data_IF_570070962585
#
_entry.id   IF_570070962585
#
_cell.length_a   1.000
_cell.length_b   1.000
_cell.length_c   1.000
_cell.angle_alpha   90.00
_cell.angle_beta   90.00
_cell.angle_gamma   90.00
#
_symmetry.space_group_name_H-M   'P 1'
#
loop_
_entity.id
_entity.type
_entity.pdbx_description
1 polymer ?
#
# COMPACT_ATOMS: atom_id res chain seq x y z
N UNK A 1 -18.27 34.00 5.89
CA UNK A 1 -16.99 33.44 5.45
C UNK A 1 -16.48 32.61 6.22
N UNK A 2 -15.92 31.13 5.21
CA UNK A 2 -15.43 30.25 6.12
C UNK A 2 -14.31 30.60 6.54
N UNK A 3 -13.16 30.14 7.25
CA UNK A 3 -12.20 30.39 7.98
C UNK A 3 -11.21 29.86 6.69
N UNK A 4 -10.58 31.11 6.07
CA UNK A 4 -9.70 30.40 4.89
C UNK A 4 -8.06 30.21 4.87
N UNK A 5 -8.32 28.94 6.21
CA UNK A 5 -6.75 28.70 6.35
C UNK A 5 -7.32 27.19 7.08
N UNK A 6 -8.45 26.39 7.13
CA UNK A 6 -8.39 25.21 7.69
C UNK A 6 -7.89 23.99 6.25
N UNK A 7 -6.95 23.70 7.32
CA UNK A 7 -5.83 22.28 6.43
C UNK A 7 -6.21 21.12 6.59
N UNK A 8 -6.88 20.88 5.80
CA UNK A 8 -7.67 19.51 5.79
C UNK A 8 -6.76 18.54 6.09
N UNK A 9 -5.40 18.48 6.30
CA UNK A 9 -4.52 17.02 7.34
C UNK A 9 -4.64 17.73 8.60
N UNK A 10 -5.00 18.40 9.58
CA UNK A 10 -5.27 18.64 10.76
C UNK A 10 -6.31 17.32 10.92
N UNK A 11 -7.22 16.91 10.03
CA UNK A 11 -8.12 15.91 10.34
C UNK A 11 -7.37 14.30 10.54
N UNK A 12 -6.37 14.26 10.74
CA UNK A 12 -5.12 13.41 9.79
C UNK A 12 -5.13 12.66 11.61
N UNK A 13 -5.33 11.49 12.43
CA UNK A 13 -5.09 10.97 13.55
C UNK A 13 -6.11 11.71 14.71
N UNK A 14 -7.18 12.35 14.02
CA UNK A 14 -8.76 12.49 15.15
C UNK A 14 -9.19 11.49 15.23
N UNK A 15 -9.69 11.45 16.62
CA UNK A 15 -10.54 10.11 16.67
C UNK A 15 -12.31 10.56 16.20
N UNK A 16 -13.19 9.78 16.29
CA UNK A 16 -14.62 9.92 15.83
C UNK A 16 -15.22 11.31 16.27
N UNK A 17 -14.82 11.35 17.85
CA UNK A 17 -15.62 12.39 18.18
C UNK A 17 -14.95 13.88 17.90
N UNK A 18 -13.60 14.10 18.05
CA UNK A 18 -12.91 15.29 17.62
C UNK A 18 -13.14 15.13 16.19
N UNK A 19 -13.39 14.47 14.97
CA UNK A 19 -13.74 14.63 13.89
C UNK A 19 -14.92 15.40 13.26
N UNK A 20 -15.83 14.47 14.10
CA UNK A 20 -17.45 15.32 14.26
C UNK A 20 -17.25 17.05 14.79
N UNK A 21 -16.70 17.19 15.38
CA UNK A 21 -16.68 18.14 16.34
C UNK A 21 -16.31 19.28 15.55
N UNK A 22 -14.87 19.01 14.43
CA UNK A 22 -14.50 19.51 13.47
C UNK A 22 -15.35 19.78 12.39
N UNK A 23 -15.60 19.39 11.48
CA UNK A 23 -16.81 19.00 10.74
C UNK A 23 -17.70 19.59 10.67
N UNK A 24 -18.76 19.59 11.95
CA UNK A 24 -20.02 20.33 12.59
C UNK A 24 -19.62 21.99 12.73
N UNK A 25 -18.54 21.98 13.21
CA UNK A 25 -17.93 23.67 13.31
C UNK A 25 -17.76 24.36 11.88
N UNK A 26 -16.77 23.75 10.86
CA UNK A 26 -16.93 23.75 9.39
C UNK A 26 -18.22 24.16 8.75
N UNK A 27 -19.07 23.25 9.24
CA UNK A 27 -20.80 23.65 8.83
C UNK A 27 -21.93 24.43 9.27
N UNK A 28 -21.56 24.47 10.73
CA UNK A 28 -22.20 25.60 11.45
C UNK A 28 -21.52 27.25 10.66
N UNK A 29 -20.69 27.46 10.11
CA UNK A 29 -21.07 28.17 9.68
C UNK A 29 -21.34 28.51 8.29
N UNK A 30 -21.82 27.71 7.85
CA UNK A 30 -23.06 27.45 6.49
C UNK A 30 -24.49 27.67 7.32
N UNK A 31 -25.12 28.33 6.62
CA UNK A 31 -26.42 28.65 7.05
C UNK A 31 -27.47 27.43 6.97
N UNK A 32 -27.25 26.40 6.82
CA UNK A 32 -27.73 25.09 6.57
C UNK A 32 -27.25 23.97 7.45
N UNK A 33 -27.97 23.45 8.48
CA UNK A 33 -27.66 22.03 9.20
C UNK A 33 -26.36 21.43 7.96
N UNK A 34 -25.72 20.53 8.13
CA UNK A 34 -24.99 19.56 6.91
C UNK A 34 -25.24 18.20 7.73
N UNK A 35 -25.86 17.46 6.83
CA UNK A 35 -26.18 15.91 7.69
C UNK A 35 -24.69 15.26 7.33
N UNK A 36 -24.05 14.76 8.64
CA UNK A 36 -22.94 13.86 8.82
C UNK A 36 -23.56 12.80 8.37
N UNK A 37 -22.97 11.94 7.30
CA UNK A 37 -23.81 10.07 7.20
C UNK A 37 -22.20 9.54 8.28
N UNK A 38 -22.20 8.65 8.50
CA UNK A 38 -21.55 7.31 9.42
C UNK A 38 -21.92 6.20 8.31
N UNK A 39 -20.90 5.17 8.46
CA UNK A 39 -21.12 4.27 7.60
C UNK A 39 -20.11 3.02 7.96
N UNK A 40 -20.00 2.41 8.91
CA UNK A 40 -19.48 1.39 8.95
C UNK A 40 -18.75 -0.09 8.50
N UNK A 41 -17.77 -0.98 8.29
CA UNK A 41 -16.89 -1.75 7.86
C UNK A 41 -16.57 -2.57 8.37
N UNK A 42 -16.11 -3.77 8.08
CA UNK A 42 -15.41 -5.02 8.81
C UNK A 42 -14.12 -4.31 9.27
N UNK A 43 -13.61 -3.31 9.19
CA UNK A 43 -11.95 -3.25 9.10
C UNK A 43 -11.76 -2.02 8.81
N UNK A 44 -12.97 -1.07 8.23
CA UNK A 44 -12.90 0.53 8.71
C UNK A 44 -14.16 1.26 8.77
N UNK A 45 -14.61 2.44 9.32
CA UNK A 45 -15.36 2.89 9.39
C UNK A 45 -15.36 4.55 8.55
N UNK A 46 -15.97 5.06 7.73
CA UNK A 46 -16.53 6.38 7.14
C UNK A 46 -17.32 7.45 8.13
N UNK A 47 -17.17 9.06 8.19
CA UNK A 47 -17.89 9.96 7.49
C UNK A 47 -17.80 10.84 6.81
N UNK A 48 -19.03 11.27 6.75
CA UNK A 48 -19.20 11.63 5.17
C UNK A 48 -19.90 13.04 5.67
N UNK A 49 -19.53 14.55 5.16
CA UNK A 49 -19.79 15.96 5.05
C UNK A 49 -20.07 15.80 3.60
N UNK A 50 -20.86 15.25 2.77
CA UNK A 50 -21.55 15.87 1.70
C UNK A 50 -21.57 17.16 1.32
N UNK A 51 -22.06 18.26 1.90
CA UNK A 51 -21.98 19.55 1.57
C UNK A 51 -20.54 20.35 2.16
N UNK A 52 -19.75 19.74 2.44
CA UNK A 52 -18.49 20.27 2.74
C UNK A 52 -17.46 19.37 1.35
N UNK A 53 -17.72 18.80 0.76
CA UNK A 53 -17.00 17.99 -0.31
C UNK A 53 -15.98 17.26 0.46
N UNK A 54 -16.34 16.91 1.90
CA UNK A 54 -15.32 15.82 2.49
C UNK A 54 -16.06 14.31 3.13
N UNK A 55 -14.78 13.93 3.04
CA UNK A 55 -15.10 12.16 3.38
C UNK A 55 -14.05 11.33 4.20
N UNK A 56 -13.92 11.49 5.63
CA UNK A 56 -13.22 10.66 6.41
C UNK A 56 -12.98 9.13 6.41
N UNK A 57 -12.06 8.73 6.88
CA UNK A 57 -12.06 6.79 6.93
C UNK A 57 -11.34 6.83 7.96
N UNK A 58 -11.92 6.23 8.96
CA UNK A 58 -11.16 5.64 9.79
C UNK A 58 -10.90 4.25 10.30
N UNK A 59 -9.47 3.99 10.54
CA UNK A 59 -8.76 2.42 10.48
C UNK A 59 -8.12 2.67 12.45
N UNK A 60 -8.44 1.85 13.02
CA UNK A 60 -9.36 0.04 12.95
C UNK A 60 -10.57 0.81 13.00
N UNK A 61 -11.89 -0.07 12.80
CA UNK A 61 -12.98 0.11 12.56
C UNK A 61 -13.56 0.07 14.40
N UNK A 62 -13.05 -0.16 14.88
CA UNK A 62 -13.39 -0.13 16.49
C UNK A 62 -12.81 1.17 16.63
N UNK A 63 -14.96 1.85 17.61
CA UNK A 63 -14.38 3.03 17.49
C UNK A 63 -13.62 3.91 18.83
N UNK A 64 -13.06 2.88 19.53
CA UNK A 64 -12.34 3.35 20.91
C UNK A 64 -10.84 3.33 20.14
N UNK A 65 -10.40 2.79 19.32
CA UNK A 65 -9.35 2.56 18.75
C UNK A 65 -9.02 3.72 16.90
N UNK A 66 -9.95 3.40 16.89
CA UNK A 66 -10.27 4.14 15.41
C UNK A 66 -9.51 5.58 15.02
N UNK A 67 -9.06 5.99 14.39
CA UNK A 67 -8.47 7.23 13.70
C UNK A 67 -8.16 7.70 12.15
N UNK A 68 -8.36 9.17 12.09
CA UNK A 68 -8.51 9.10 10.91
C UNK A 68 -7.10 8.59 10.28
N UNK A 69 -7.37 8.04 8.87
CA UNK A 69 -6.55 7.35 8.37
C UNK A 69 -6.11 8.21 7.09
N UNK A 70 -6.95 8.61 6.42
CA UNK A 70 -7.64 9.16 4.99
C UNK A 70 -8.76 10.38 5.02
N UNK A 71 -8.75 11.38 4.87
CA UNK A 71 -9.30 11.94 4.06
C UNK A 71 -9.43 12.37 2.88
N UNK A 72 -10.68 12.64 2.13
CA UNK A 72 -11.06 12.86 0.94
C UNK A 72 -11.45 13.72 0.85
N UNK A 73 -11.07 14.63 -0.46
CA UNK A 73 -11.80 16.15 -0.49
C UNK A 73 -12.17 15.97 -2.03
N UNK A 74 -13.78 16.21 -2.16
CA UNK A 74 -14.45 16.27 -3.63
C UNK A 74 -14.13 17.45 -4.71
N UNK A 75 -14.35 17.22 -5.77
CA UNK A 75 -13.70 17.77 -6.92
C UNK A 75 -15.89 18.04 -7.41
N UNK A 76 -16.76 17.74 -6.93
CA UNK A 76 -17.93 17.80 -7.16
C UNK A 76 -17.86 16.25 -7.76
N UNK A 77 -18.71 15.93 -7.41
CA UNK A 77 -19.94 14.50 -8.36
C UNK A 77 -20.22 13.56 -6.83
N UNK A 78 -20.93 12.50 -7.78
CA UNK A 78 -21.75 11.63 -6.76
C UNK A 78 -22.40 11.86 -5.16
N UNK A 79 -22.88 13.37 -5.57
CA UNK A 79 -23.81 13.72 -4.21
C UNK A 79 -22.80 14.79 -3.12
N UNK A 80 -21.81 14.92 -3.50
CA UNK A 80 -20.94 15.83 -2.80
C UNK A 80 -20.28 17.33 -3.60
N UNK A 81 -20.66 17.96 -2.98
CA UNK A 81 -20.15 19.39 -3.17
C UNK A 81 -18.75 19.43 -3.72
N UNK A 82 -18.23 20.19 -4.23
CA UNK A 82 -16.90 21.13 -4.24
C UNK A 82 -15.95 20.85 -2.48
N UNK A 83 -15.26 20.74 -2.66
CA UNK A 83 -14.58 21.30 -1.49
C UNK A 83 -14.24 22.56 -1.39
N UNK A 84 -14.26 23.02 -0.40
CA UNK A 84 -13.77 24.72 -0.72
C UNK A 84 -13.76 25.07 1.06
N UNK A 85 -13.19 24.50 1.59
CA UNK A 85 -13.10 24.69 3.17
C UNK A 85 -11.78 24.95 3.20
N UNK A 86 -10.97 25.15 2.55
CA UNK A 86 -9.43 25.47 2.53
C UNK A 86 -8.74 25.51 1.23
N UNK A 87 -7.52 25.71 1.37
CA UNK A 87 -6.53 25.39 0.13
C UNK A 87 -6.28 23.80 -0.06
N UNK A 88 -6.03 23.36 -1.42
CA UNK A 88 -4.97 21.49 -1.58
C UNK A 88 -4.29 21.69 -1.28
N UNK A 89 -3.92 20.57 -1.08
CA UNK A 89 -2.26 20.48 -0.28
C UNK A 89 -1.49 20.82 -1.30
N UNK A 90 -0.47 20.64 -1.16
CA UNK A 90 1.11 21.08 -2.47
C UNK A 90 0.61 22.03 -3.33
N UNK A 91 -0.72 22.98 -3.05
CA UNK A 91 -0.37 23.76 -3.73
C UNK A 91 -1.43 23.72 -5.06
N UNK A 92 -1.89 22.33 -4.85
CA UNK A 92 -3.35 22.42 -6.00
C UNK A 92 -4.26 22.68 -6.13
N UNK A 93 -5.03 22.95 -7.51
CA UNK A 93 -6.28 23.38 -7.66
C UNK A 93 -6.56 22.71 -8.46
N UNK A 94 -8.41 22.66 -8.17
CA UNK A 94 -9.38 21.98 -8.92
C UNK A 94 -9.23 22.13 -10.43
N UNK A 95 -8.80 23.26 -10.84
CA UNK A 95 -8.85 22.89 -12.49
C UNK A 95 -7.56 22.26 -12.93
N UNK A 96 -6.66 22.15 -11.83
CA UNK A 96 -5.66 21.11 -12.42
C UNK A 96 -6.38 19.89 -13.04
N UNK A 97 -5.20 19.30 -14.57
CA UNK A 97 -5.42 18.34 -15.26
C UNK A 97 -4.56 17.28 -14.78
N UNK A 98 -4.77 16.20 -15.04
CA UNK A 98 -4.15 14.95 -14.65
C UNK A 98 -2.02 15.61 -15.26
N UNK A 99 -1.89 15.84 -16.36
CA UNK A 99 -0.80 16.27 -16.98
C UNK A 99 -0.07 17.77 -15.81
N UNK A 100 -0.94 18.67 -15.39
CA UNK A 100 -0.51 19.55 -14.86
C UNK A 100 0.08 19.09 -13.18
N UNK A 101 -0.97 18.00 -12.75
CA UNK A 101 -0.60 17.76 -11.38
C UNK A 101 1.21 16.83 -11.70
N UNK A 102 0.99 16.15 -12.66
CA UNK A 102 2.47 15.19 -12.86
C UNK A 102 3.51 16.68 -13.42
N UNK A 103 3.49 17.67 -13.80
CA UNK A 103 4.40 18.97 -13.87
C UNK A 103 4.69 19.26 -12.96
N UNK A 104 3.58 19.60 -11.93
CA UNK A 104 3.48 20.08 -10.83
C UNK A 104 4.71 19.39 -9.58
N UNK A 105 4.19 18.12 -9.35
CA UNK A 105 4.63 17.43 -8.55
C UNK A 105 5.67 16.37 -8.64
N UNK A 106 6.18 16.23 -10.29
CA UNK A 106 6.91 15.27 -10.26
C UNK A 106 6.02 14.09 -10.58
N UNK A 107 6.98 13.04 -11.25
CA UNK A 107 6.88 11.83 -11.51
C UNK A 107 6.45 10.78 -10.38
N UNK A 108 4.93 10.09 -10.02
CA UNK A 108 4.37 9.97 -9.39
C UNK A 108 5.00 8.04 -8.49
N UNK A 109 5.04 8.14 -7.10
CA UNK A 109 5.05 6.99 -6.81
C UNK A 109 4.36 5.46 -7.52
N UNK A 110 3.27 5.61 -7.83
CA UNK A 110 1.94 4.57 -8.31
C UNK A 110 1.35 5.12 -9.34
N UNK A 111 1.01 4.10 -9.97
CA UNK A 111 -0.49 4.23 -10.87
C UNK A 111 -1.19 3.60 -10.85
N UNK A 112 -2.74 3.62 -10.44
CA UNK A 112 -3.58 2.42 -10.19
C UNK A 112 -4.96 3.37 -11.05
N UNK A 113 -5.83 2.01 -10.91
CA UNK A 113 -7.00 2.20 -12.21
C UNK A 113 -6.73 2.16 -13.05
N UNK A 114 -7.67 2.59 -14.38
CA UNK A 114 -8.04 2.46 -16.18
C UNK A 114 -8.81 1.07 -16.47
N UNK A 115 -8.81 1.34 -17.59
CA UNK A 115 -9.64 0.22 -18.16
C UNK A 115 -10.97 0.77 -18.46
N UNK A 116 -11.82 -0.38 -18.54
CA UNK A 116 -13.22 0.21 -19.29
C UNK A 116 -14.09 0.51 -17.93
N UNK A 117 -13.34 0.44 -16.56
CA UNK A 117 -14.93 0.83 -16.06
C UNK A 117 -14.21 1.66 -14.40
N UNK A 118 -12.64 1.86 -14.64
CA UNK A 118 -12.15 2.57 -13.58
C UNK A 118 -11.76 3.72 -13.60
N UNK A 119 -12.06 4.94 -13.03
CA UNK A 119 -10.71 5.61 -13.74
C UNK A 119 -9.47 6.08 -13.11
N UNK A 120 -8.84 6.52 -13.75
CA UNK A 120 -7.31 6.33 -13.33
C UNK A 120 -7.19 7.20 -12.01
N UNK A 121 -6.05 6.93 -11.57
CA UNK A 121 -5.64 7.44 -10.23
C UNK A 121 -3.79 7.83 -10.00
N UNK A 122 -2.92 8.76 -9.41
CA UNK A 122 -1.88 8.83 -8.93
C UNK A 122 -1.85 8.79 -7.70
N UNK A 123 -0.52 8.04 -7.10
CA UNK A 123 0.00 8.36 -6.11
C UNK A 123 1.38 8.83 -5.76
N UNK A 124 1.74 10.11 -4.65
CA UNK A 124 2.76 10.32 -4.25
C UNK A 124 2.89 9.97 -2.75
N UNK A 125 2.65 9.00 -2.21
CA UNK A 125 3.10 8.28 -0.92
C UNK A 125 4.01 9.18 -0.16
N UNK A 126 5.10 9.64 -0.98
CA UNK A 126 6.00 10.33 0.14
C UNK A 126 5.45 12.00 0.46
N UNK A 127 4.33 12.23 -0.26
CA UNK A 127 3.65 13.44 -0.16
C UNK A 127 2.40 13.45 0.91
N UNK A 128 2.14 12.38 1.07
CA UNK A 128 0.46 11.14 1.43
C UNK A 128 -0.74 11.77 0.89
N UNK A 129 -0.52 11.69 -0.54
CA UNK A 129 -1.70 11.98 -1.29
C UNK A 129 -1.86 11.25 -2.37
N UNK A 130 -2.86 10.57 -2.95
CA UNK A 130 -3.66 10.51 -3.96
C UNK A 130 -4.49 11.58 -4.43
N UNK A 131 -4.40 10.93 -5.79
CA UNK A 131 -5.11 12.03 -7.10
C UNK A 131 -6.04 11.39 -7.91
N UNK A 132 -7.19 10.99 -7.72
CA UNK A 132 -8.46 10.39 -8.48
C UNK A 132 -8.44 11.46 -10.00
N UNK A 133 -8.81 10.74 -10.99
CA UNK A 133 -9.04 11.72 -12.09
C UNK A 133 -10.71 11.22 -12.34
N UNK A 134 -11.23 11.92 -12.89
CA UNK A 134 -12.21 11.47 -13.52
C UNK A 134 -12.74 10.35 -14.78
N UNK A 135 -11.67 10.39 -15.94
CA UNK A 135 -11.82 9.54 -16.75
C UNK A 135 -10.71 8.44 -16.88
N UNK A 136 -11.20 7.73 -17.95
CA UNK A 136 -9.76 6.34 -17.15
C UNK A 136 -8.92 6.10 -18.67
N UNK A 137 -8.54 7.17 -19.17
CA UNK A 137 -7.52 6.97 -20.15
C UNK A 137 -6.40 7.86 -19.74
N UNK A 138 -5.60 6.61 -19.19
CA UNK A 138 -4.21 7.28 -19.05
C UNK A 138 -3.54 8.45 -20.23
N UNK A 139 -3.88 8.72 -21.66
CA UNK A 139 -3.35 9.42 -22.45
C UNK A 139 -4.34 10.68 -23.06
N UNK A 140 -5.30 10.86 -21.64
CA UNK A 140 -6.06 12.33 -21.73
C UNK A 140 -4.84 13.41 -20.45
N UNK A 141 -4.60 14.50 -21.35
CA UNK A 141 -3.58 14.94 -20.35
C UNK A 141 -4.65 16.22 -19.65
N UNK A 142 -6.04 15.72 -20.57
CA UNK A 142 -7.08 17.03 -19.78
C UNK A 142 -7.97 15.93 -19.02
N UNK A 143 -7.59 15.07 -18.34
CA UNK A 143 -8.62 14.11 -17.05
C UNK A 143 -8.73 15.39 -16.24
N UNK A 144 -9.83 16.02 -15.21
CA UNK A 144 -9.99 16.44 -14.63
C UNK A 144 -9.68 16.15 -13.44
N UNK A 145 -8.98 16.68 -11.98
CA UNK A 145 -9.46 15.90 -10.98
C UNK A 145 -10.75 15.56 -10.53
N UNK A 146 -10.83 13.92 -9.91
CA UNK A 146 -12.23 13.92 -9.14
C UNK A 146 -12.32 14.17 -8.03
N UNK A 147 -10.95 13.43 -7.11
CA UNK A 147 -10.99 13.98 -5.54
C UNK A 147 -9.60 13.65 -5.18
N UNK A 148 -9.28 14.34 -4.13
CA UNK A 148 -7.31 14.23 -3.84
C UNK A 148 -7.91 13.35 -2.39
N UNK A 149 -7.02 12.08 -2.01
CA UNK A 149 -6.91 11.91 -0.51
C UNK A 149 -5.71 12.13 -0.65
N UNK A 150 -5.75 12.62 1.14
CA UNK A 150 -4.75 13.20 2.09
C UNK A 150 -4.53 12.13 3.18
N UNK A 151 -3.09 11.22 3.25
CA UNK A 151 -2.95 10.12 4.41
C UNK A 151 -1.49 10.42 5.06
N UNK A 152 -1.03 9.52 5.92
CA UNK A 152 0.23 10.08 6.85
C UNK A 152 1.36 9.91 5.94
N UNK A 153 2.21 10.79 5.30
CA UNK A 153 3.33 10.95 4.43
C UNK A 153 4.31 10.03 4.76
N UNK A 154 4.22 8.98 4.01
CA UNK A 154 5.73 7.82 4.05
C UNK A 154 6.81 8.74 4.68
N UNK A 155 7.60 8.22 5.09
CA UNK A 155 8.84 8.50 5.73
C UNK A 155 10.13 8.13 4.29
N UNK A 156 10.89 8.82 3.41
CA UNK A 156 11.54 7.92 2.44
C UNK A 156 12.65 7.52 3.21
N UNK A 157 13.49 8.11 4.10
CA UNK A 157 14.33 6.74 4.62
C UNK A 157 14.17 5.41 4.91
N UNK A 158 12.61 5.23 5.08
CA UNK A 158 12.36 3.89 5.64
C UNK A 158 11.53 3.21 4.20
N UNK A 159 13.03 2.49 3.45
CA UNK A 159 12.75 1.29 2.41
C UNK A 159 12.03 2.31 0.95
N UNK A 160 13.46 2.37 0.73
CA UNK A 160 13.51 2.85 -0.88
C UNK A 160 14.42 1.35 -1.59
N UNK A 161 14.16 1.35 -2.73
CA UNK A 161 14.34 0.23 -3.56
C UNK A 161 15.92 -0.34 -4.32
N UNK A 162 16.45 -1.02 -3.47
CA UNK A 162 18.05 -1.48 -3.80
C UNK A 162 18.39 -1.37 -5.53
N UNK A 163 17.52 -1.37 -6.05
CA UNK A 163 17.63 -1.54 -7.82
C UNK A 163 17.56 -0.06 -8.30
N UNK A 164 16.28 0.53 -7.80
CA UNK A 164 15.98 1.52 -8.75
C UNK A 164 15.58 3.09 -7.81
N UNK A 165 16.12 2.85 -6.09
CA UNK A 165 15.60 3.98 -5.60
C UNK A 165 14.49 4.64 -5.32
N UNK A 166 13.52 4.00 -5.82
CA UNK A 166 11.77 4.65 -5.52
C UNK A 166 11.46 3.80 -4.24
N UNK A 167 9.95 4.29 -3.66
CA UNK A 167 9.94 3.77 -2.54
C UNK A 167 9.46 1.86 -2.57
N UNK A 168 10.30 1.12 -1.55
CA UNK A 168 9.44 -0.10 -1.70
C UNK A 168 8.47 -0.55 -1.23
N UNK A 169 7.64 -1.22 -1.73
CA UNK A 169 6.48 -1.87 -1.35
C UNK A 169 6.79 -3.03 -0.48
N UNK A 170 7.97 -3.71 -0.55
CA UNK A 170 7.99 -4.94 0.14
C UNK A 170 9.73 -4.95 0.63
N UNK A 171 10.03 -5.53 1.05
CA UNK A 171 11.06 -6.34 1.79
C UNK A 171 11.15 -7.71 1.18
N UNK A 172 12.43 -8.62 1.18
CA UNK A 172 12.97 -9.92 1.04
C UNK A 172 12.19 -10.47 1.77
N UNK A 173 11.10 -11.51 1.36
CA UNK A 173 10.93 -12.33 2.10
C UNK A 173 11.83 -13.39 3.40
N UNK A 174 12.57 -13.74 2.99
CA UNK A 174 13.84 -14.40 3.61
C UNK A 174 14.26 -13.57 4.55
N UNK A 175 15.25 -12.46 4.41
CA UNK A 175 15.87 -11.86 5.07
C UNK A 175 15.41 -10.53 5.97
N UNK A 176 14.62 -9.71 5.39
CA UNK A 176 13.75 -8.46 5.30
C UNK A 176 14.93 -7.35 4.97
N UNK A 177 16.12 -7.70 4.67
CA UNK A 177 17.20 -6.50 5.45
C UNK A 177 17.13 -5.54 3.62
N UNK A 178 16.64 -6.38 2.32
CA UNK A 178 16.70 -5.74 1.05
C UNK A 178 15.20 -5.28 0.82
N UNK A 179 14.79 -3.99 0.45
CA UNK A 179 13.50 -3.72 -0.27
C UNK A 179 13.46 -3.22 -1.48
N UNK A 180 12.19 -3.34 -2.12
CA UNK A 180 12.11 -3.31 -3.50
C UNK A 180 10.90 -3.24 -3.37
N UNK A 181 10.56 -1.99 -4.51
CA UNK A 181 9.37 -1.53 -5.15
C UNK A 181 8.32 -2.82 -5.95
N UNK A 182 9.21 -3.69 -6.58
CA UNK A 182 8.52 -4.89 -7.88
C UNK A 182 9.28 -6.16 -7.31
N UNK A 183 8.49 -6.92 -7.48
CA UNK A 183 9.29 -7.82 -8.30
C UNK A 183 10.28 -8.65 -8.98
N UNK A 184 10.01 -7.52 -10.16
CA UNK A 184 11.14 -7.45 -11.05
C UNK A 184 12.49 -6.59 -10.37
N UNK A 185 12.03 -5.98 -9.82
CA UNK A 185 13.34 -5.39 -8.83
C UNK A 185 13.87 -6.03 -8.14
N UNK A 186 13.06 -6.94 -7.46
CA UNK A 186 13.74 -8.25 -6.94
C UNK A 186 14.69 -9.44 -7.36
N UNK A 187 14.01 -9.10 -8.70
CA UNK A 187 14.71 -11.14 -9.31
C UNK A 187 15.80 -10.33 -10.32
N UNK A 188 15.62 -9.00 -10.31
CA UNK A 188 16.98 -8.33 -10.89
C UNK A 188 18.25 -8.57 -9.77
N UNK A 189 17.92 -7.93 -8.27
CA UNK A 189 19.00 -8.25 -7.23
C UNK A 189 19.53 -9.39 -6.91
N UNK A 190 18.36 -10.51 -7.66
CA UNK A 190 18.57 -11.73 -6.97
C UNK A 190 19.90 -12.15 -6.76
N UNK A 191 20.50 -12.26 -8.36
CA UNK A 191 21.82 -12.97 -8.94
C UNK A 191 22.87 -12.18 -7.71
N UNK A 192 23.10 -11.18 -7.51
CA UNK A 192 24.18 -10.38 -6.18
C UNK A 192 23.29 -10.83 -4.61
N UNK A 193 22.07 -10.54 -4.77
CA UNK A 193 21.67 -10.53 -3.19
C UNK A 193 21.86 -12.02 -2.85
N UNK A 194 20.80 -13.31 -3.88
CA UNK A 194 21.40 -14.73 -3.26
C UNK A 194 22.19 -15.30 -2.38
N UNK A 195 23.73 -14.43 -2.84
CA UNK A 195 24.72 -15.14 -2.21
C UNK A 195 25.08 -14.15 -0.87
N UNK A 196 24.55 -13.16 -0.69
CA UNK A 196 24.49 -12.67 0.78
C UNK A 196 23.20 -12.57 1.89
N UNK A 197 22.36 -13.40 0.91
CA UNK A 197 21.13 -13.22 1.53
C UNK A 197 21.25 -14.18 2.80
N UNK A 198 21.14 -13.60 4.41
CA UNK A 198 20.99 -14.89 5.26
C UNK A 198 20.25 -15.62 5.16
N UNK A 199 18.61 -15.57 5.14
CA UNK A 199 17.79 -16.35 5.18
C UNK A 199 17.92 -17.27 4.40
N UNK A 200 18.42 -17.00 2.61
CA UNK A 200 18.68 -17.74 1.90
C UNK A 200 19.69 -18.80 1.97
N UNK A 201 20.75 -18.71 2.92
CA UNK A 201 21.92 -19.46 3.36
C UNK A 201 21.66 -20.12 4.26
N UNK A 202 21.21 -19.66 5.06
CA UNK A 202 19.93 -20.68 6.48
C UNK A 202 19.55 -22.16 5.80
N UNK A 203 18.73 -21.38 4.64
CA UNK A 203 17.29 -22.10 4.01
C UNK A 203 18.55 -23.38 3.24
N UNK A 204 19.43 -22.85 2.31
CA UNK A 204 20.01 -24.10 1.93
C UNK A 204 20.98 -24.90 2.68
N UNK A 205 21.36 -24.41 3.68
CA UNK A 205 22.48 -25.06 4.65
C UNK A 205 21.48 -26.08 5.35
N UNK A 206 20.30 -25.92 5.48
CA UNK A 206 19.38 -26.76 6.41
C UNK A 206 18.96 -27.88 5.41
N UNK A 207 19.06 -27.61 3.99
CA UNK A 207 18.51 -28.66 3.01
C UNK A 207 19.91 -29.56 2.98
N UNK A 208 21.10 -28.92 2.94
CA UNK A 208 22.44 -29.88 2.58
C UNK A 208 22.03 -31.11 3.89
N UNK A 209 22.07 -30.90 4.88
CA UNK A 209 22.06 -31.19 6.31
C UNK A 209 20.78 -32.88 6.04
N UNK A 210 19.70 -32.64 5.60
CA UNK A 210 19.03 -33.27 5.44
C UNK A 210 19.21 -34.17 4.39
N UNK A 211 19.98 -33.80 3.22
CA UNK A 211 20.25 -34.96 2.11
C UNK A 211 21.43 -35.64 2.89
N UNK A 212 22.36 -34.81 3.71
CA UNK A 212 23.19 -35.44 4.07
C UNK A 212 23.19 -36.71 4.90
N UNK A 213 22.32 -36.45 5.68
CA UNK A 213 21.53 -37.61 6.81
C UNK A 213 20.81 -39.01 5.80
N UNK A 214 20.32 -38.34 4.96
CA UNK A 214 19.98 -39.55 4.06
C UNK A 214 20.96 -40.71 3.36
N UNK A 215 21.52 -40.19 2.98
CA UNK A 215 22.95 -41.03 2.75
C UNK A 215 23.24 -42.36 3.15
N UNK A 216 23.76 -42.12 4.56
CA UNK A 216 24.28 -43.29 5.30
C UNK A 216 23.21 -44.23 5.26
N UNK A 217 22.03 -43.54 5.35
CA UNK A 217 20.62 -45.04 5.38
C UNK A 217 21.04 -45.81 4.57
N UNK A 218 20.55 -45.77 2.90
CA UNK A 218 20.71 -46.19 1.99
C UNK A 218 22.08 -46.90 1.53
N UNK A 219 22.57 -46.56 1.78
CA UNK A 219 24.41 -47.18 1.97
C UNK A 219 23.88 -48.68 2.79
N UNK A 220 23.98 -48.37 4.16
CA UNK A 220 23.85 -49.29 4.89
C UNK A 220 22.75 -50.68 4.76
N UNK A 221 21.75 -50.26 3.96
CA UNK A 221 20.79 -51.03 3.47
C UNK A 221 21.30 -52.04 2.39
N UNK A 222 21.92 -51.10 1.32
CA UNK A 222 22.87 -52.09 0.17
C UNK A 222 23.29 -52.99 1.01
N UNK A 223 24.55 -53.12 1.92
CA UNK A 223 25.30 -54.05 2.38
C UNK A 223 25.01 -54.84 3.11
N UNK A 224 24.00 -54.42 3.84
CA UNK A 224 23.20 -55.89 4.14
C UNK A 224 22.54 -57.14 3.38
N UNK A 225 21.97 -56.59 2.21
CA UNK A 225 21.44 -57.41 0.89
C UNK A 225 22.57 -58.15 0.24
N UNK A 226 23.76 -57.86 0.35
CA UNK A 226 25.02 -58.29 -0.85
C UNK A 226 25.79 -59.43 0.39
N UNK A 227 25.84 -59.12 1.75
CA UNK A 227 26.70 -60.20 2.52
C UNK A 227 25.62 -61.45 3.10
N UNK A 228 24.04 -61.34 2.45
CA UNK A 228 22.94 -62.83 3.08
C UNK A 228 22.83 -63.45 1.61
N UNK A 229 23.50 -62.86 0.49
CA UNK A 229 23.15 -63.58 -0.83
C UNK A 229 24.41 -64.08 -0.94
N UNK A 230 25.73 -64.06 -0.27
CA UNK A 230 26.48 -64.48 -0.48
C UNK A 230 26.26 -65.66 0.49
N UNK A 231 25.66 -65.90 1.60
CA UNK A 231 26.11 -67.16 2.56
C UNK A 231 25.01 -67.92 2.17
N UNK A 232 23.75 -68.06 1.39
CA UNK A 232 22.75 -68.80 1.15
C UNK A 232 23.35 -69.24 -0.11
N UNK A 233 24.37 -69.00 -1.44
CA UNK A 233 24.86 -69.83 -2.49
C UNK A 233 25.94 -70.52 -2.55
N UNK A 234 26.17 -71.20 -0.76
CA UNK A 234 27.10 -72.09 -0.79
C UNK A 234 26.86 -73.09 0.37
N UNK A 235 25.73 -73.21 0.51
CA UNK A 235 24.82 -74.72 1.10
C UNK A 235 23.85 -75.00 0.45
N UNK A 236 24.45 -75.15 -1.27
CA UNK A 236 23.08 -76.16 -2.38
C UNK A 236 24.20 -76.78 -2.92
N UNK A 237 25.30 -76.83 -2.81
CA UNK A 237 26.13 -77.96 -3.40
C UNK A 237 26.81 -79.12 -2.78
N UNK A 238 25.82 -80.08 -2.02
CA UNK A 238 25.90 -80.96 -1.31
C UNK A 238 24.45 -81.78 -1.48
#
# INVERSE_FOLDING_TARGET
MAPTDFEASELLGLDQDACRTVLGDLCGASLRPVELEFKSFHDCAYLTAKALGVQVRFTPADPSQARVDVVFLYNDGEGFAQYSAGPLPEGLQWSHHSKDVVLMLGEPSDKYGGGRFRAVGISYETLGLDIQFRESNWNDEKNPMAFVSIFPRLDPSHGLCQICGKLASFRCGLCKQRSYCSSSCQKADWTKHQGDCPGFLEKKASLRWEGELMLPRCQQLSRKLTSTLSEVFLDSMD
#
